data_IF_848485007475
#
_entry.id   IF_848485007475
#
_cell.length_a   1.000
_cell.length_b   1.000
_cell.length_c   1.000
_cell.angle_alpha   90.00
_cell.angle_beta   90.00
_cell.angle_gamma   90.00
#
_symmetry.space_group_name_H-M   'P 1'
#
loop_
_entity.id
_entity.type
_entity.pdbx_description
1 polymer ?
#
# COMPACT_ATOMS: atom_id res chain seq x y z
N UNK A 1 -13.00 18.34 -24.81
CA UNK A 1 -13.27 18.19 -23.94
C UNK A 1 -11.70 17.67 -22.80
N UNK A 2 -11.70 18.45 -22.04
CA UNK A 2 -10.85 18.53 -21.05
C UNK A 2 -11.19 17.09 -20.66
N UNK A 3 -10.58 15.77 -20.39
CA UNK A 3 -10.79 14.95 -19.73
C UNK A 3 -10.13 15.15 -18.18
N UNK A 4 -10.90 15.32 -17.15
CA UNK A 4 -10.61 15.57 -15.65
C UNK A 4 -9.34 14.69 -15.60
N UNK A 5 -8.05 15.66 -14.87
CA UNK A 5 -6.89 14.33 -15.13
C UNK A 5 -6.87 13.75 -13.79
N UNK A 6 -6.91 12.65 -14.30
CA UNK A 6 -6.63 11.35 -13.42
C UNK A 6 -5.69 11.49 -12.22
N UNK A 7 -5.97 11.62 -10.94
CA UNK A 7 -5.52 11.34 -9.90
C UNK A 7 -4.49 10.16 -9.22
N UNK A 8 -3.31 10.04 -8.80
CA UNK A 8 -3.04 8.67 -8.85
C UNK A 8 -2.24 9.30 -6.69
N UNK A 9 -2.64 8.26 -6.05
CA UNK A 9 -1.62 8.20 -4.73
C UNK A 9 -1.12 7.36 -4.69
N UNK A 10 0.57 7.31 -4.45
CA UNK A 10 1.64 6.51 -4.16
C UNK A 10 2.48 6.23 -3.07
N UNK A 11 2.19 5.35 -2.20
CA UNK A 11 2.87 5.51 -1.11
C UNK A 11 4.06 5.20 -1.38
N UNK A 12 5.06 5.64 -0.70
CA UNK A 12 6.96 5.37 -0.64
C UNK A 12 7.03 5.99 -1.87
N UNK A 13 6.71 6.53 -2.46
CA UNK A 13 7.55 7.28 -3.35
C UNK A 13 8.66 8.31 -3.99
N UNK A 14 9.33 8.08 -2.76
CA UNK A 14 10.32 9.22 -2.56
C UNK A 14 11.68 8.40 -2.64
N UNK A 15 11.66 6.46 -3.33
CA UNK A 15 12.67 5.76 -3.47
C UNK A 15 12.00 4.56 -4.04
N UNK A 16 12.97 4.06 -5.00
CA UNK A 16 12.77 2.40 -5.47
C UNK A 16 11.92 2.28 -6.49
N UNK A 17 11.07 1.30 -6.19
CA UNK A 17 9.83 1.11 -6.59
C UNK A 17 9.25 2.19 -6.88
N UNK A 18 8.52 2.69 -5.96
CA UNK A 18 7.12 3.69 -5.89
C UNK A 18 7.77 5.13 -6.82
N UNK A 19 9.71 5.43 -6.35
CA UNK A 19 9.29 6.78 -7.75
C UNK A 19 9.54 6.29 -8.79
N UNK A 20 9.80 5.41 -8.90
CA UNK A 20 9.59 4.93 -10.78
C UNK A 20 8.05 4.79 -11.63
N UNK A 21 7.51 4.45 -10.29
CA UNK A 21 6.32 4.11 -10.87
C UNK A 21 5.48 5.37 -9.85
N UNK A 22 6.06 6.40 -9.51
CA UNK A 22 5.08 7.52 -9.90
C UNK A 22 5.66 8.20 -10.74
N UNK A 23 7.18 8.28 -11.28
CA UNK A 23 7.42 8.89 -12.89
C UNK A 23 6.65 8.25 -14.21
N UNK A 24 6.30 6.99 -13.90
CA UNK A 24 5.98 6.53 -14.90
C UNK A 24 4.15 6.79 -15.00
N UNK A 25 3.44 6.66 -13.98
CA UNK A 25 2.17 7.66 -13.86
C UNK A 25 2.23 8.87 -14.23
N UNK A 26 3.12 9.75 -14.16
CA UNK A 26 2.80 11.37 -14.46
C UNK A 26 3.51 11.25 -15.99
N UNK A 27 4.49 10.30 -16.38
CA UNK A 27 3.97 9.95 -17.71
C UNK A 27 3.38 9.55 -18.68
N UNK A 28 2.15 9.34 -17.85
CA UNK A 28 0.87 8.99 -18.52
C UNK A 28 -0.14 10.14 -18.82
N UNK A 29 0.15 11.46 -18.04
CA UNK A 29 -0.34 12.52 -18.32
C UNK A 29 -1.16 12.44 -16.58
N UNK A 30 -0.57 11.19 -15.88
CA UNK A 30 -1.45 11.13 -14.30
C UNK A 30 -0.78 12.26 -13.68
N UNK A 31 -1.71 13.38 -12.47
CA UNK A 31 -1.44 14.00 -11.58
C UNK A 31 -0.49 12.82 -10.08
N UNK A 32 0.07 13.02 -9.59
CA UNK A 32 0.38 11.95 -8.66
C UNK A 32 0.67 12.50 -7.30
N UNK A 33 -0.09 12.22 -6.93
CA UNK A 33 0.70 12.36 -5.21
C UNK A 33 1.59 11.73 -4.39
N UNK A 34 3.02 12.22 -4.35
CA UNK A 34 4.01 11.63 -3.88
C UNK A 34 4.02 11.12 -2.70
N UNK A 35 3.91 10.52 -2.11
CA UNK A 35 3.60 10.28 -0.73
C UNK A 35 5.24 9.45 -0.21
N UNK A 36 5.37 10.45 0.74
CA UNK A 36 6.89 10.04 1.92
C UNK A 36 6.94 10.79 3.20
N UNK A 37 7.43 10.73 4.00
CA UNK A 37 7.98 10.97 4.95
C UNK A 37 9.04 11.87 5.26
N UNK A 38 9.61 12.08 4.16
CA UNK A 38 10.90 12.59 3.79
C UNK A 38 10.56 13.42 2.96
N UNK A 39 10.33 15.15 3.49
CA UNK A 39 9.90 16.42 2.89
C UNK A 39 10.90 16.77 1.79
N UNK A 40 12.56 16.45 2.11
CA UNK A 40 13.75 17.31 0.64
C UNK A 40 13.33 15.94 -0.41
N UNK A 41 12.97 14.62 0.41
CA UNK A 41 13.45 13.53 -0.86
C UNK A 41 12.02 13.77 -1.82
N UNK A 42 10.63 14.08 -1.57
CA UNK A 42 9.76 14.17 -1.46
C UNK A 42 9.64 15.23 -3.18
N UNK A 43 10.05 16.39 -2.59
CA UNK A 43 9.98 17.62 -2.72
C UNK A 43 11.15 17.36 -4.07
N UNK A 44 12.22 16.84 -4.37
CA UNK A 44 13.06 16.03 -5.03
C UNK A 44 12.33 15.27 -6.44
N UNK A 45 11.49 14.47 -6.15
CA UNK A 45 10.58 13.57 -6.74
C UNK A 45 9.53 14.44 -7.68
N UNK A 46 8.98 15.45 -7.17
CA UNK A 46 8.04 16.24 -7.59
C UNK A 46 8.56 16.65 -7.94
N UNK A 47 10.08 17.32 -7.79
CA UNK A 47 10.68 18.50 -9.01
C UNK A 47 11.38 17.61 -10.42
N UNK A 48 11.51 16.35 -10.48
CA UNK A 48 12.23 15.76 -11.44
C UNK A 48 10.52 15.39 -12.63
N UNK A 49 9.54 15.26 -11.42
CA UNK A 49 8.44 14.98 -12.25
C UNK A 49 7.97 16.12 -12.96
N UNK A 50 8.15 17.06 -12.09
CA UNK A 50 7.36 18.71 -13.02
C UNK A 50 8.33 19.02 -14.30
N UNK A 51 9.70 18.84 -14.37
CA UNK A 51 11.34 18.76 -15.12
C UNK A 51 10.44 18.14 -16.25
N UNK A 52 9.97 16.92 -16.31
CA UNK A 52 9.74 16.17 -16.97
C UNK A 52 8.19 16.43 -17.61
N UNK A 53 7.79 17.63 -17.54
CA UNK A 53 6.60 17.98 -18.03
C UNK A 53 4.94 17.03 -17.38
N UNK A 54 5.23 16.31 -16.38
CA UNK A 54 4.25 16.17 -15.29
C UNK A 54 3.31 16.65 -14.25
N UNK A 55 2.53 16.39 -13.62
CA UNK A 55 2.24 17.05 -12.59
C UNK A 55 2.25 16.06 -11.16
N UNK A 56 2.99 16.70 -10.08
CA UNK A 56 2.94 16.18 -9.20
C UNK A 56 3.11 17.16 -7.96
N UNK A 57 2.52 16.57 -7.03
CA UNK A 57 2.23 17.22 -5.71
C UNK A 57 2.52 16.23 -4.39
N UNK A 58 3.90 16.48 -3.56
CA UNK A 58 4.34 16.37 -2.36
C UNK A 58 3.08 16.12 -1.17
N UNK A 59 3.32 14.77 -0.72
CA UNK A 59 2.00 14.09 0.66
C UNK A 59 2.74 14.09 1.53
N UNK A 60 2.94 14.13 3.21
CA UNK A 60 3.81 13.59 4.52
C UNK A 60 2.98 13.53 5.10
N UNK A 61 3.40 11.83 5.45
CA UNK A 61 3.03 11.18 6.48
C UNK A 61 3.74 10.42 7.05
N UNK A 62 4.00 9.65 8.10
CA UNK A 62 4.93 8.55 8.30
C UNK A 62 3.66 7.23 8.75
N UNK A 63 3.63 6.27 7.79
CA UNK A 63 2.43 5.17 7.83
C UNK A 63 3.46 4.15 8.89
N UNK A 64 3.89 4.24 10.13
CA UNK A 64 4.67 3.99 11.37
C UNK A 64 3.76 4.42 12.68
N UNK A 65 2.48 5.49 11.87
CA UNK A 65 1.70 6.20 12.59
C UNK A 65 0.01 6.35 12.23
N UNK A 66 -0.61 5.54 12.41
CA UNK A 66 -2.07 5.31 12.03
C UNK A 66 -2.80 6.55 11.65
N UNK A 67 -2.31 7.47 13.13
CA UNK A 67 -2.78 9.13 12.79
C UNK A 67 -2.45 10.19 11.68
N UNK A 68 -1.07 9.92 11.46
CA UNK A 68 -0.82 10.90 10.36
C UNK A 68 -1.55 9.93 8.95
N UNK A 69 -1.41 8.54 8.74
CA UNK A 69 -1.99 8.14 7.60
C UNK A 69 -3.96 8.75 8.17
N UNK A 70 -4.42 8.56 8.66
CA UNK A 70 -5.76 9.44 8.88
C UNK A 70 -5.81 10.98 8.24
N UNK A 71 -4.97 11.72 9.06
CA UNK A 71 -4.87 12.83 8.36
C UNK A 71 -4.07 12.98 7.32
N UNK A 72 -3.48 12.02 6.36
CA UNK A 72 -3.21 11.95 5.00
C UNK A 72 -4.45 11.51 4.46
N UNK A 73 -5.36 10.83 5.02
CA UNK A 73 -6.90 10.37 3.82
C UNK A 73 -7.56 11.44 4.10
N UNK A 74 -7.69 12.12 5.62
CA UNK A 74 -8.65 13.31 5.62
C UNK A 74 -7.97 14.24 4.39
N UNK A 75 -6.99 14.65 4.38
CA UNK A 75 -6.66 15.57 3.69
C UNK A 75 -6.91 15.48 1.85
N UNK A 76 -6.83 14.15 1.56
CA UNK A 76 -7.26 13.49 0.33
C UNK A 76 -8.27 14.05 0.05
N UNK A 77 -9.51 13.50 0.70
CA UNK A 77 -11.19 13.53 0.67
C UNK A 77 -11.32 15.24 0.81
N UNK A 78 -10.56 16.12 1.44
CA UNK A 78 -10.77 16.87 1.34
C UNK A 78 -10.14 18.22 -0.02
N UNK A 79 -9.20 17.91 -0.17
CA UNK A 79 -7.82 18.60 -1.09
C UNK A 79 -8.07 17.66 -2.61
N UNK A 80 -8.46 16.82 -2.96
CA UNK A 80 -8.39 16.34 -4.11
C UNK A 80 -9.71 15.94 -5.02
N UNK A 81 -11.15 15.69 -3.84
CA UNK A 81 -12.28 15.56 -4.19
C UNK A 81 -12.16 14.37 -4.96
N UNK A 82 -11.96 13.61 -6.14
CA UNK A 82 -11.93 12.39 -6.60
C UNK A 82 -10.23 12.00 -6.90
N UNK A 83 -10.28 10.69 -6.61
CA UNK A 83 -8.78 10.05 -7.20
C UNK A 83 -9.22 8.57 -8.03
N UNK A 84 -8.31 8.13 -8.74
CA UNK A 84 -8.35 7.18 -9.67
C UNK A 84 -7.44 6.09 -9.28
N UNK A 85 -6.64 6.02 -8.31
CA UNK A 85 -5.70 5.19 -8.34
C UNK A 85 -5.10 5.25 -7.00
N UNK A 86 -5.12 4.00 -5.95
CA UNK A 86 -4.47 4.25 -5.06
C UNK A 86 -3.07 2.65 -5.41
N UNK A 87 -1.95 3.45 -5.28
CA UNK A 87 -0.47 2.43 -4.91
C UNK A 87 -0.57 2.62 -3.67
N UNK A 88 -0.58 1.68 -3.10
CA UNK A 88 0.14 1.12 -1.53
C UNK A 88 1.43 0.31 -1.20
N UNK A 89 2.44 1.05 -2.07
CA UNK A 89 3.34 0.40 -1.95
C UNK A 89 4.68 0.95 -0.73
N UNK A 90 4.46 1.37 -0.11
CA UNK A 90 5.30 1.79 1.03
C UNK A 90 5.37 0.64 2.03
N UNK A 91 6.98 0.29 2.44
CA UNK A 91 7.07 -1.07 3.04
C UNK A 91 8.29 -1.23 3.75
N UNK A 92 8.20 -2.14 4.54
CA UNK A 92 9.66 -1.75 6.06
C UNK A 92 10.05 -3.44 5.18
N UNK A 93 11.49 -3.77 5.06
CA UNK A 93 11.42 -5.26 4.57
C UNK A 93 11.95 -6.08 5.45
N UNK A 94 12.37 -7.08 5.67
CA UNK A 94 12.94 -8.08 6.85
C UNK A 94 13.76 -7.24 7.98
N UNK A 95 14.95 -6.48 7.38
CA UNK A 95 15.39 -5.26 7.93
C UNK A 95 17.25 -5.90 8.00
N UNK A 96 18.28 -5.86 8.74
CA UNK A 96 19.46 -5.89 8.22
C UNK A 96 19.95 -7.61 9.11
N UNK A 97 20.32 -8.62 9.04
CA UNK A 97 21.04 -10.05 9.78
C UNK A 97 21.56 -9.19 11.08
N UNK A 98 21.04 -9.82 11.86
CA UNK A 98 20.69 -11.21 12.04
C UNK A 98 18.77 -10.77 12.29
N UNK A 99 18.17 -10.25 11.57
CA UNK A 99 17.09 -9.88 11.87
C UNK A 99 15.75 -9.80 13.14
N UNK A 100 16.26 -9.28 14.32
CA UNK A 100 16.28 -9.24 15.70
C UNK A 100 15.95 -8.33 16.24
N UNK A 101 16.24 -7.54 15.50
CA UNK A 101 15.50 -6.08 16.06
C UNK A 101 14.24 -5.84 15.81
N UNK A 102 13.16 -5.71 16.80
CA UNK A 102 11.73 -5.83 16.65
C UNK A 102 11.88 -4.36 17.15
N UNK A 103 10.84 -3.44 16.62
CA UNK A 103 10.66 -1.96 16.78
C UNK A 103 8.97 -2.21 16.57
N UNK A 104 8.43 -1.03 17.05
CA UNK A 104 7.50 -0.41 17.61
C UNK A 104 6.48 0.51 16.81
N UNK A 105 5.67 0.56 16.02
CA UNK A 105 4.69 1.78 15.46
C UNK A 105 4.37 2.93 16.69
N UNK A 106 4.23 4.17 16.59
CA UNK A 106 3.79 4.95 17.34
C UNK A 106 2.37 4.77 18.31
N UNK A 107 1.87 3.79 17.67
CA UNK A 107 0.31 2.88 17.69
C UNK A 107 0.86 1.82 18.75
N UNK A 108 2.19 1.05 18.80
CA UNK A 108 2.50 -0.05 19.85
C UNK A 108 2.59 -0.86 19.00
N UNK A 109 2.31 -1.35 17.86
CA UNK A 109 1.75 -2.19 16.72
C UNK A 109 3.29 -2.67 16.42
N UNK A 110 3.64 -4.13 15.97
CA UNK A 110 4.75 -4.59 15.03
C UNK A 110 5.22 -3.73 14.16
N UNK A 111 6.25 -3.32 13.68
CA UNK A 111 6.58 -2.30 12.99
C UNK A 111 5.98 -1.99 11.07
N UNK A 112 6.73 -4.19 10.96
CA UNK A 112 6.20 -4.64 9.88
C UNK A 112 4.86 -4.42 9.42
N UNK A 113 3.75 -4.98 10.55
CA UNK A 113 2.87 -5.04 10.63
C UNK A 113 1.99 -3.52 10.93
N UNK A 114 2.65 -2.80 11.22
CA UNK A 114 1.93 -1.68 11.23
C UNK A 114 1.70 -0.64 9.38
N UNK A 115 3.39 -0.86 9.30
CA UNK A 115 3.62 -0.17 8.05
C UNK A 115 2.98 -0.63 6.77
N UNK A 116 3.08 -1.84 6.61
CA UNK A 116 3.18 -2.90 5.28
C UNK A 116 1.45 -3.17 4.88
N UNK A 117 0.90 -3.77 6.64
CA UNK A 117 -0.70 -4.08 6.20
C UNK A 117 -1.43 -2.53 7.13
N UNK A 118 -1.46 -2.27 8.61
CA UNK A 118 -2.29 -1.58 8.99
C UNK A 118 -2.77 -0.29 8.35
N UNK A 119 -1.71 -0.07 7.90
CA UNK A 119 -1.37 1.57 7.38
C UNK A 119 -2.46 1.58 6.25
N UNK A 120 -1.93 0.86 4.82
CA UNK A 120 -2.15 0.44 3.75
C UNK A 120 -4.27 0.16 3.83
N UNK A 121 -4.42 -0.80 4.75
CA UNK A 121 -5.58 -0.68 5.00
C UNK A 121 -6.58 0.12 5.72
N UNK A 122 -6.30 0.79 6.43
CA UNK A 122 -6.97 2.29 6.70
C UNK A 122 -6.65 3.26 5.90
N UNK A 123 -5.44 3.39 5.14
CA UNK A 123 -5.73 4.23 3.88
C UNK A 123 -7.11 4.25 2.79
N UNK A 124 -6.82 2.72 2.55
CA UNK A 124 -7.38 2.26 1.24
C UNK A 124 -8.98 2.29 2.26
N UNK A 125 -9.69 2.74 2.92
CA UNK A 125 -10.91 2.21 3.41
C UNK A 125 -11.37 3.68 3.47
N UNK A 126 -10.52 4.18 4.16
CA UNK A 126 -10.78 6.41 4.47
C UNK A 126 -10.70 6.83 2.80
N UNK A 127 -10.20 6.00 2.00
CA UNK A 127 -10.09 6.67 0.41
C UNK A 127 -11.13 6.12 -0.41
N UNK A 128 -11.79 5.08 0.23
CA UNK A 128 -13.04 4.70 -0.43
C UNK A 128 -14.17 5.69 -1.06
N UNK A 129 -14.44 6.93 -0.54
CA UNK A 129 -15.25 8.41 -0.98
C UNK A 129 -14.47 8.87 -2.02
N UNK A 130 -13.89 9.21 -2.17
CA UNK A 130 -12.58 9.86 -3.08
C UNK A 130 -12.75 8.76 -4.59
N UNK A 131 -12.22 7.61 -4.45
CA UNK A 131 -12.07 6.52 -5.26
C UNK A 131 -13.25 6.10 -5.87
N UNK A 132 -14.40 6.26 -5.51
CA UNK A 132 -16.08 6.13 -5.92
C UNK A 132 -16.40 6.88 -6.79
N UNK A 133 -15.91 8.87 -6.87
CA UNK A 133 -16.26 9.55 -6.95
C UNK A 133 -14.82 9.69 -8.49
N UNK A 134 -14.04 8.81 -8.71
CA UNK A 134 -13.37 9.08 -9.83
C UNK A 134 -13.14 7.36 -9.91
N UNK A 135 -14.10 6.55 -10.03
CA UNK A 135 -14.67 5.50 -10.26
C UNK A 135 -14.96 5.58 -12.52
N UNK A 136 -14.14 5.24 -12.95
CA UNK A 136 -13.32 3.77 -12.68
C UNK A 136 -11.98 4.02 -11.97
N UNK A 137 -12.23 3.20 -10.60
CA UNK A 137 -10.73 3.27 -9.45
C UNK A 137 -10.11 2.30 -9.51
N UNK A 138 -9.07 2.27 -9.75
CA UNK A 138 -8.02 0.88 -8.95
C UNK A 138 -7.13 1.64 -7.11
N UNK A 139 -7.28 0.31 -6.65
CA UNK A 139 -6.40 0.11 -5.31
C UNK A 139 -5.37 -1.00 -5.76
N UNK A 140 -4.16 -0.58 -5.75
CA UNK A 140 -3.15 -1.93 -6.27
C UNK A 140 -1.76 -2.04 -5.09
N UNK A 141 -1.86 -2.82 -4.55
CA UNK A 141 -1.48 -3.53 -2.76
C UNK A 141 0.09 -4.20 -3.43
N UNK A 142 1.25 -3.68 -2.76
CA UNK A 142 2.79 -3.73 -3.31
C UNK A 142 2.71 -5.22 -2.25
N UNK A 143 2.35 -6.30 -2.23
CA UNK A 143 2.47 -7.72 -1.68
C UNK A 143 3.62 -8.40 -2.03
N UNK A 144 4.11 -9.86 -1.70
CA UNK A 144 5.34 -10.51 -1.94
C UNK A 144 4.86 -11.92 -2.33
N UNK A 145 5.63 -12.52 -2.49
CA UNK A 145 5.84 -13.87 -2.79
C UNK A 145 5.93 -14.47 -1.54
N UNK A 146 6.71 -13.55 -0.45
CA UNK A 146 6.94 -14.52 0.88
C UNK A 146 6.11 -13.90 1.95
N UNK A 147 5.13 -15.03 2.08
CA UNK A 147 4.34 -14.69 3.19
C UNK A 147 3.96 -16.22 4.10
N UNK A 148 3.40 -15.44 5.16
CA UNK A 148 3.32 -16.52 6.33
C UNK A 148 1.95 -16.39 7.32
N UNK A 149 1.25 -17.18 7.80
CA UNK A 149 0.09 -16.73 8.80
C UNK A 149 0.17 -16.23 9.47
N UNK A 150 -0.73 -15.16 10.46
CA UNK A 150 -0.75 -14.25 11.10
C UNK A 150 -1.06 -14.59 12.58
N UNK A 151 -0.55 -14.83 13.72
CA UNK A 151 -0.91 -15.63 14.87
C UNK A 151 -1.47 -14.32 15.18
N UNK A 152 -2.68 -14.63 15.59
CA UNK A 152 -3.52 -13.49 16.18
C UNK A 152 -3.43 -13.37 17.95
N UNK A 153 -2.88 -14.07 18.07
CA UNK A 153 -2.57 -14.24 19.86
C UNK A 153 -1.60 -13.37 20.03
N UNK A 154 -0.30 -13.02 19.45
CA UNK A 154 0.71 -12.39 19.04
C UNK A 154 0.71 -11.96 17.87
N UNK A 155 0.09 -11.01 17.67
CA UNK A 155 0.29 -9.53 16.73
C UNK A 155 1.78 -8.72 17.23
N UNK A 156 2.19 -8.24 18.49
CA UNK A 156 3.13 -7.83 18.64
C UNK A 156 4.43 -8.76 18.41
N UNK A 157 4.23 -10.03 18.15
CA UNK A 157 5.34 -10.80 18.30
C UNK A 157 6.66 -10.78 19.59
N UNK A 158 6.14 -10.49 20.43
CA UNK A 158 6.57 -10.42 21.80
C UNK A 158 7.31 -11.56 22.18
N UNK A 159 6.88 -12.96 22.09
CA UNK A 159 7.51 -14.01 22.71
C UNK A 159 8.75 -14.82 21.26
N UNK A 160 8.67 -14.44 20.38
CA UNK A 160 9.58 -14.82 19.32
C UNK A 160 9.66 -14.19 18.12
N UNK A 161 10.57 -13.40 17.79
CA UNK A 161 10.67 -12.01 16.83
C UNK A 161 11.61 -12.53 15.69
N UNK A 162 11.66 -12.17 14.91
CA UNK A 162 12.55 -12.43 13.20
C UNK A 162 11.48 -11.17 12.42
N UNK A 163 12.33 -10.31 11.80
CA UNK A 163 12.40 -9.64 10.84
C UNK A 163 11.75 -10.17 9.77
N UNK A 164 12.13 -10.83 9.38
CA UNK A 164 11.38 -11.73 7.97
C UNK A 164 9.98 -12.24 8.62
N UNK A 165 10.20 -12.96 9.84
CA UNK A 165 8.85 -13.39 10.16
C UNK A 165 7.88 -12.44 10.29
N UNK A 166 8.06 -11.18 10.95
CA UNK A 166 7.16 -9.98 10.83
C UNK A 166 6.72 -9.45 9.37
N UNK A 167 7.80 -9.57 8.23
CA UNK A 167 7.60 -9.02 7.26
C UNK A 167 6.35 -9.86 6.60
N UNK A 168 6.91 -11.37 6.54
CA UNK A 168 5.76 -12.75 6.29
C UNK A 168 4.45 -12.48 5.99
N UNK A 169 4.27 -12.19 7.80
CA UNK A 169 2.39 -12.22 7.86
C UNK A 169 2.37 -10.67 7.77
N UNK A 170 3.18 -9.63 7.85
CA UNK A 170 2.76 -8.45 7.09
C UNK A 170 2.44 -8.40 5.66
N UNK A 171 2.81 -9.15 4.78
CA UNK A 171 2.33 -9.81 2.85
C UNK A 171 1.07 -10.56 2.76
N UNK A 172 1.29 -11.30 4.46
CA UNK A 172 -0.46 -12.41 4.55
C UNK A 172 -1.36 -11.69 4.53
N UNK A 173 -1.04 -10.54 5.47
CA UNK A 173 -2.33 -9.89 6.16
C UNK A 173 -2.87 -9.25 4.71
N UNK A 174 -1.69 -7.69 4.05
CA UNK A 174 -2.35 -7.39 3.43
C UNK A 174 -2.45 -7.97 2.22
N UNK A 175 -2.70 -9.36 1.56
CA UNK A 175 -2.94 -10.18 0.28
C UNK A 175 -4.46 -10.61 0.90
N UNK A 176 -4.95 -11.17 2.41
CA UNK A 176 -6.03 -11.16 2.74
C UNK A 176 -7.04 -10.12 2.53
N UNK A 177 -6.64 -9.03 3.41
CA UNK A 177 -7.33 -7.77 3.20
C UNK A 177 -8.05 -7.15 2.00
N UNK A 178 -6.86 -7.57 0.64
CA UNK A 178 -6.78 -7.64 -0.56
C UNK A 178 -8.32 -8.26 -0.97
N UNK A 179 -8.27 -9.19 -0.95
CA UNK A 179 -9.36 -10.18 -1.06
C UNK A 179 -10.62 -9.72 -0.12
N UNK A 180 -10.79 -9.44 0.50
CA UNK A 180 -11.84 -9.00 1.20
C UNK A 180 -12.41 -7.62 1.32
N UNK A 181 -11.35 -6.35 1.09
CA UNK A 181 -11.93 -5.05 0.21
C UNK A 181 -12.79 -5.33 -1.04
N UNK A 182 -11.77 -5.96 -1.63
CA UNK A 182 -12.74 -6.78 -3.36
C UNK A 182 -13.98 -6.64 -3.12
N UNK A 183 -13.88 -7.94 -2.20
CA UNK A 183 -15.56 -8.45 -1.82
C UNK A 183 -15.79 -7.60 -1.75
N UNK A 184 -16.06 -6.39 -0.68
CA UNK A 184 -16.77 -5.16 0.05
C UNK A 184 -17.31 -4.44 -0.94
N UNK A 185 -16.21 -3.94 -2.03
CA UNK A 185 -16.33 -3.23 -3.45
C UNK A 185 -16.65 -3.56 -4.57
N UNK A 186 -17.51 -5.31 -4.47
CA UNK A 186 -18.16 -5.44 -6.02
C UNK A 186 -19.09 -4.27 -6.04
N UNK A 187 -19.40 -4.55 -7.35
CA UNK A 187 -20.25 -3.09 -7.70
C UNK A 187 -19.92 -1.97 -8.22
N UNK A 188 -19.16 -1.41 -7.02
CA UNK A 188 -18.46 0.29 -6.46
C UNK A 188 -17.76 0.72 -7.91
N UNK A 189 -16.76 0.52 -9.06
CA UNK A 189 -15.99 0.49 -9.91
C UNK A 189 -15.12 1.01 -9.33
N UNK A 190 -14.40 0.28 -8.34
CA UNK A 190 -13.22 0.19 -7.62
C UNK A 190 -12.57 -1.55 -8.13
N UNK A 191 -11.43 -1.45 -8.32
CA UNK A 191 -10.96 -2.73 -8.65
C UNK A 191 -9.76 -2.53 -7.32
N UNK A 192 -9.60 -4.35 -6.55
CA UNK A 192 -8.54 -4.16 -5.96
C UNK A 192 -7.85 -5.07 -5.74
N UNK A 193 -6.36 -5.45 -6.38
CA UNK A 193 -5.58 -6.45 -6.45
C UNK A 193 -4.55 -5.78 -5.73
N UNK A 194 -3.69 -7.27 -5.53
CA UNK A 194 -2.10 -7.35 -4.41
C UNK A 194 -1.59 -8.29 -5.63
N UNK A 195 0.18 -7.68 -5.73
CA UNK A 195 0.72 -8.34 -6.61
C UNK A 195 2.25 -8.22 -6.04
N UNK A 196 2.59 -9.54 -5.99
CA UNK A 196 4.98 -9.20 -5.89
C UNK A 196 5.15 -8.75 -7.51
N UNK A 197 5.77 -7.40 -7.16
CA UNK A 197 5.82 -6.59 -8.56
C UNK A 197 7.79 -7.97 -8.99
N UNK A 198 8.80 -7.79 -8.35
CA UNK A 198 9.63 -8.97 -8.82
C UNK A 198 10.52 -9.47 -7.79
N UNK A 199 10.96 -10.24 -7.42
CA UNK A 199 11.73 -10.97 -6.55
C UNK A 199 13.43 -10.13 -6.53
N UNK A 200 13.74 -9.74 -5.23
CA UNK A 200 15.21 -9.13 -5.02
C UNK A 200 15.19 -8.19 -5.85
N UNK A 201 14.40 -6.77 -6.23
CA UNK A 201 14.65 -5.97 -6.81
C UNK A 201 15.86 -5.01 -6.86
N UNK A 202 16.57 -4.15 -7.21
CA UNK A 202 18.11 -3.56 -6.61
C UNK A 202 16.91 -2.25 -6.25
N UNK A 203 16.70 -2.33 -5.11
CA UNK A 203 16.03 -1.47 -4.20
C UNK A 203 16.69 -0.79 -2.66
N UNK A 204 17.26 -0.13 -1.80
CA UNK A 204 17.41 0.47 -0.83
C UNK A 204 16.99 -0.85 0.37
N UNK A 205 15.38 -1.64 -0.08
CA UNK A 205 14.75 -2.60 0.98
C UNK A 205 16.04 -3.77 0.81
N UNK A 206 16.74 -4.15 -0.01
CA UNK A 206 16.72 -5.36 -0.70
C UNK A 206 18.64 -5.42 -0.18
N UNK A 207 19.00 -4.11 -0.48
CA UNK A 207 20.32 -4.02 -0.30
C UNK A 207 20.31 -4.06 1.13
N UNK A 208 19.43 -3.54 1.95
CA UNK A 208 19.64 -3.35 3.39
C UNK A 208 19.76 -4.83 4.05
N UNK A 209 18.93 -5.75 3.53
CA UNK A 209 18.81 -7.02 3.52
C UNK A 209 20.08 -7.89 3.41
N UNK A 210 21.61 -7.05 2.63
CA UNK A 210 22.80 -7.63 2.01
C UNK A 210 22.14 -9.37 1.26
N UNK A 211 21.40 -9.71 0.47
CA UNK A 211 21.06 -10.02 -0.49
C UNK A 211 21.36 -9.28 -1.66
N UNK A 212 21.71 -10.26 -2.47
CA UNK A 212 22.30 -9.49 -3.83
C UNK A 212 21.28 -9.10 -4.84
N UNK A 213 20.89 -8.05 -5.33
CA UNK A 213 19.52 -7.90 -6.24
C UNK A 213 19.79 -8.78 -7.43
N UNK A 214 18.55 -9.57 -7.89
CA UNK A 214 18.57 -10.51 -8.93
C UNK A 214 17.41 -10.03 -10.43
N UNK A 215 16.39 -8.47 -9.96
CA UNK A 215 15.81 -8.20 -11.03
C UNK A 215 15.87 -6.90 -10.64
N UNK A 216 15.40 -6.07 -12.15
CA UNK A 216 15.71 -4.46 -12.08
C UNK A 216 13.99 -4.00 -11.75
N UNK A 217 14.32 -2.84 -11.05
CA UNK A 217 13.05 -1.97 -10.53
C UNK A 217 12.39 -1.64 -11.62
N UNK A 218 12.68 -1.64 -12.69
CA UNK A 218 12.17 -1.52 -14.48
C UNK A 218 10.65 -3.01 -14.57
N UNK A 219 11.55 -4.01 -14.07
CA UNK A 219 10.68 -4.97 -14.06
C UNK A 219 9.42 -5.19 -13.06
N UNK A 220 9.62 -4.68 -11.91
CA UNK A 220 8.57 -4.22 -10.81
C UNK A 220 7.83 -3.16 -11.39
N UNK A 221 8.38 -1.98 -12.02
CA UNK A 221 7.40 -0.70 -12.30
C UNK A 221 6.54 -1.65 -13.50
N UNK A 222 7.08 -2.09 -14.51
CA UNK A 222 6.08 -2.96 -15.63
C UNK A 222 4.57 -3.67 -15.04
N UNK A 223 5.36 -4.55 -14.01
CA UNK A 223 3.95 -5.59 -13.17
C UNK A 223 3.40 -4.14 -12.41
N UNK A 224 3.74 -3.53 -11.67
CA UNK A 224 2.70 -2.71 -11.09
C UNK A 224 1.72 -2.17 -11.83
N UNK A 225 2.49 -1.31 -13.47
CA UNK A 225 2.19 -0.36 -14.00
C UNK A 225 0.41 -1.22 -14.70
N UNK A 226 1.07 -2.44 -14.97
CA UNK A 226 0.11 -3.48 -15.67
C UNK A 226 -1.50 -3.87 -14.75
N UNK A 227 -1.61 -3.34 -13.71
CA UNK A 227 -2.62 -3.37 -12.90
C UNK A 227 -3.01 -2.17 -12.64
N UNK A 228 -2.11 -0.91 -12.64
CA UNK A 228 -2.39 0.60 -12.64
C UNK A 228 -2.89 0.96 -13.54
N UNK A 229 -2.66 0.79 -14.79
CA UNK A 229 -2.89 1.22 -15.42
C UNK A 229 -3.41 0.46 -17.03
N UNK A 230 -2.86 -1.23 -16.67
CA UNK A 230 -3.16 -1.94 -18.11
C UNK A 230 -4.31 -2.59 -18.01
N UNK A 231 -4.67 -3.37 -18.79
CA UNK A 231 -6.06 -3.89 -19.11
C UNK A 231 -6.59 -4.89 -17.81
N UNK A 232 -5.06 -5.74 -17.23
CA UNK A 232 -5.67 -6.36 -16.35
C UNK A 232 -6.30 -5.54 -14.80
N UNK A 233 -5.84 -4.33 -14.55
CA UNK A 233 -6.53 -3.98 -13.07
C UNK A 233 -7.45 -3.49 -13.52
N UNK A 234 -8.28 -3.20 -14.65
CA UNK A 234 -9.60 -2.36 -14.88
C UNK A 234 -10.63 -3.57 -15.29
N UNK A 235 -10.18 -5.20 -15.59
CA UNK A 235 -10.92 -6.31 -15.56
C UNK A 235 -11.37 -7.16 -14.51
N UNK A 236 -10.08 -7.25 -13.70
CA UNK A 236 -9.93 -8.20 -12.55
C UNK A 236 -9.65 -7.53 -11.25
N UNK A 237 -10.05 -7.93 -10.26
CA UNK A 237 -10.64 -7.46 -8.73
C UNK A 237 -10.43 -8.98 -7.72
N UNK A 238 -9.78 -8.79 -6.77
CA UNK A 238 -9.65 -9.83 -5.48
C UNK A 238 -8.49 -10.52 -6.22
N UNK A 239 -7.66 -9.99 -7.03
CA UNK A 239 -6.84 -11.11 -7.76
C UNK A 239 -5.20 -10.95 -7.11
N UNK A 240 -4.44 -11.82 -6.74
CA UNK A 240 -3.21 -11.71 -6.44
C UNK A 240 -2.22 -12.16 -7.61
N UNK A 241 -0.76 -11.73 -8.03
CA UNK A 241 -0.26 -11.67 -9.26
C UNK A 241 1.67 -11.92 -8.79
N UNK A 242 2.02 -12.55 -9.68
CA UNK A 242 3.40 -12.88 -9.61
C UNK A 242 4.14 -12.41 -10.76
N UNK A 243 4.56 -10.28 -10.62
CA UNK A 243 5.28 -9.65 -11.74
C UNK A 243 3.62 -9.76 -12.71
N UNK A 244 3.73 -10.14 -14.03
CA UNK A 244 2.92 -9.53 -14.83
C UNK A 244 1.52 -10.67 -15.07
N UNK A 245 1.95 -12.26 -14.06
CA UNK A 245 0.86 -12.80 -14.55
C UNK A 245 0.25 -13.12 -12.95
N UNK A 246 -1.43 -13.78 -12.93
CA UNK A 246 -2.13 -14.07 -12.37
C UNK A 246 -1.70 -15.12 -11.97
N UNK A 247 -1.53 -15.20 -10.34
CA UNK A 247 -0.56 -16.62 -9.33
C UNK A 247 -1.50 -16.24 -8.23
N UNK A 248 -1.27 -17.54 -7.61
CA UNK A 248 -2.16 -17.12 -5.97
C UNK A 248 -1.28 -17.24 -4.82
N UNK A 249 -1.65 -16.32 -3.99
CA UNK A 249 -1.47 -16.38 -2.85
C UNK A 249 -0.78 -17.06 -1.53
N UNK A 250 -0.68 -16.83 -1.21
CA UNK A 250 -1.07 -18.21 0.35
C UNK A 250 -1.79 -18.86 0.64
N UNK A 251 -2.23 -20.21 0.72
CA UNK A 251 -3.30 -20.82 0.88
C UNK A 251 -3.78 -20.02 1.88
N UNK A 252 -3.85 -19.61 2.99
CA UNK A 252 -4.24 -19.38 4.49
C UNK A 252 -5.10 -18.15 3.66
N UNK A 253 -4.61 -16.96 3.03
CA UNK A 253 -5.43 -16.07 2.14
C UNK A 253 -6.57 -16.39 1.61
N UNK A 254 -7.07 -17.73 1.55
CA UNK A 254 -8.08 -17.74 0.95
C UNK A 254 -8.88 -18.44 1.62
N UNK A 255 -8.86 -18.69 3.26
CA UNK A 255 -9.18 -19.66 4.09
C UNK A 255 -10.54 -18.25 4.62
N UNK A 256 -11.92 -18.79 4.51
CA UNK A 256 -13.17 -18.03 5.41
C UNK A 256 -12.33 -17.73 6.33
N UNK A 257 -12.62 -18.28 7.33
CA UNK A 257 -12.25 -18.40 8.56
C UNK A 257 -10.81 -17.76 9.46
N UNK A 258 -9.49 -17.43 8.71
CA UNK A 258 -8.47 -16.93 8.84
C UNK A 258 -8.86 -15.74 8.61
N UNK A 259 -9.40 -15.10 7.21
CA UNK A 259 -10.32 -14.18 6.69
C UNK A 259 -10.95 -13.54 7.96
N UNK A 260 -12.05 -13.78 8.05
CA UNK A 260 -12.96 -13.02 8.99
C UNK A 260 -12.40 -12.64 10.57
N UNK A 261 -11.66 -13.64 11.30
CA UNK A 261 -10.34 -13.36 12.23
C UNK A 261 -9.92 -12.38 11.94
N UNK A 262 -8.92 -12.21 11.12
CA UNK A 262 -8.16 -10.93 10.88
C UNK A 262 -8.70 -9.65 10.16
N UNK A 263 -9.93 -10.14 10.21
CA UNK A 263 -10.49 -8.80 9.58
C UNK A 263 -11.52 -8.75 11.08
N UNK A 264 -11.75 -8.85 11.58
CA UNK A 264 -12.30 -8.89 13.11
C UNK A 264 -11.35 -7.95 14.13
N UNK A 265 -9.95 -8.69 13.47
CA UNK A 265 -9.22 -7.64 14.85
C UNK A 265 -8.24 -6.87 14.24
N UNK A 266 -8.37 -6.57 12.28
CA UNK A 266 -8.21 -5.34 12.21
C UNK A 266 -9.18 -4.29 12.31
N UNK A 267 -10.49 -4.80 12.47
CA UNK A 267 -11.30 -3.70 12.65
C UNK A 267 -11.40 -2.83 13.77
N UNK A 268 -11.20 -3.73 14.77
CA UNK A 268 -10.84 -3.10 16.53
C UNK A 268 -9.77 -2.59 16.47
N UNK A 269 -8.43 -2.55 15.96
CA UNK A 269 -7.76 -2.43 15.84
C UNK A 269 -7.60 -0.99 15.13
N UNK A 270 -8.37 -0.75 13.80
CA UNK A 270 -8.55 1.06 12.83
C UNK A 270 -9.69 1.78 13.57
N UNK A 271 -10.65 1.17 14.27
CA UNK A 271 -11.93 1.58 14.82
C UNK A 271 -11.77 3.26 15.05
N UNK A 272 -10.64 3.51 15.94
CA UNK A 272 -10.29 4.78 16.72
C UNK A 272 -10.17 5.53 15.66
N UNK A 273 -9.46 5.30 14.36
CA UNK A 273 -8.90 5.93 13.25
C UNK A 273 -10.01 6.10 11.99
N UNK A 274 -11.29 4.95 12.36
CA UNK A 274 -11.89 5.49 11.04
C UNK A 274 -13.11 6.23 11.02
N UNK A 275 -13.12 6.21 12.36
CA UNK A 275 -14.34 7.28 12.88
C UNK A 275 -14.21 8.61 12.95
N UNK A 276 -15.20 9.17 12.28
CA UNK A 276 -15.32 10.81 12.23
C UNK A 276 -15.35 11.16 13.24
N UNK A 277 -13.84 12.80 13.26
CA UNK A 277 -14.06 13.33 14.72
C UNK A 277 -15.00 14.43 14.96
N UNK A 278 -16.13 14.38 14.56
CA UNK A 278 -17.48 15.14 14.31
C UNK A 278 -18.58 14.84 14.95
N UNK A 279 -18.79 13.47 15.84
CA UNK A 279 -19.72 12.56 16.21
C UNK A 279 -18.95 12.45 17.98
N UNK A 280 -18.18 12.98 18.54
CA UNK A 280 -18.24 13.29 20.10
C UNK A 280 -18.38 14.60 20.73
N UNK A 281 -19.43 15.47 20.05
CA UNK A 281 -19.99 16.38 20.54
C UNK A 281 -21.39 16.55 20.38
N UNK A 282 -22.01 15.82 21.44
CA UNK A 282 -23.60 15.92 21.77
C UNK A 282 -24.02 14.24 22.90
N UNK A 283 -23.06 13.95 23.62
CA UNK A 283 -24.12 13.56 25.10
C UNK A 283 -23.76 14.22 26.04
#
# INVERSE_FOLDING_TARGET
MMTAATTALVTGATAGLGRAVAGALAGQGMRVLVHGRDAKRAASVVDEITKSGGAARAVLADLASLQQVRELADWVNADQGAITLLVNNAGIGAGRPPYRKRQLSADGHELRFAVNYLAPALLARRLVPPLKKGAPARIVNIGSVGQAPVDLADLRMDNHYTGAEAYYRSKFALAAFTFDLAEELAGSGITVNCLHPASLMNTHMVRESLIPPMSSVATGVKAVMNLATGPDGGTVTGRYFDGMNEARAHPGTYDPVTRSRLRAVTAELLDPFLRDSGRQASR
#
